data_IF_558113271572
#
_entry.id   IF_558113271572
#
_cell.length_a   1.000
_cell.length_b   1.000
_cell.length_c   1.000
_cell.angle_alpha   90.00
_cell.angle_beta   90.00
_cell.angle_gamma   90.00
#
_symmetry.space_group_name_H-M   'P 1'
#
loop_
_entity.id
_entity.type
_entity.pdbx_description
1 polymer ?
#
# COMPACT_ATOMS: atom_id res chain seq x y z
N UNK A 1 56.24 14.09 54.24
CA UNK A 1 55.19 13.54 53.33
C UNK A 1 55.20 14.57 51.87
N UNK A 2 55.95 14.17 50.93
CA UNK A 2 56.21 14.73 50.34
C UNK A 2 55.06 14.32 49.50
N UNK A 3 54.34 15.33 49.02
CA UNK A 3 53.05 14.81 47.39
C UNK A 3 53.79 15.20 45.89
N UNK A 4 53.90 14.18 45.74
CA UNK A 4 53.44 14.39 44.32
C UNK A 4 53.49 15.42 43.41
N UNK A 5 53.88 16.44 42.52
CA UNK A 5 53.29 17.44 41.80
C UNK A 5 52.98 16.59 40.35
N UNK A 6 52.02 16.32 39.99
CA UNK A 6 51.89 16.12 39.40
C UNK A 6 51.75 16.79 38.00
N UNK A 7 52.75 17.09 37.51
CA UNK A 7 53.36 18.10 36.19
C UNK A 7 51.89 18.02 34.74
N UNK A 8 51.31 19.11 35.02
CA UNK A 8 49.70 19.13 33.68
C UNK A 8 50.91 19.38 32.42
N UNK A 9 50.94 18.62 32.09
CA UNK A 9 51.65 18.62 30.22
C UNK A 9 50.20 19.94 29.45
N UNK A 10 50.54 21.12 29.02
CA UNK A 10 50.09 21.66 28.38
C UNK A 10 49.29 21.39 26.91
N UNK A 11 48.38 20.84 26.47
CA UNK A 11 48.23 20.76 24.54
C UNK A 11 48.00 21.49 23.84
N UNK A 12 48.86 21.48 23.06
CA UNK A 12 49.54 22.41 22.24
C UNK A 12 48.37 22.79 20.97
N UNK A 13 48.11 23.70 20.19
CA UNK A 13 46.99 24.04 19.21
C UNK A 13 47.38 23.27 18.38
N UNK A 14 48.74 23.17 17.98
CA UNK A 14 49.03 21.72 16.42
C UNK A 14 48.37 20.61 16.96
N UNK A 15 48.71 19.94 18.05
CA UNK A 15 48.00 18.98 18.19
C UNK A 15 46.49 19.11 18.46
N UNK A 16 45.76 19.26 18.67
CA UNK A 16 44.44 19.67 18.06
C UNK A 16 43.93 19.81 17.19
N UNK A 17 44.93 20.71 16.66
CA UNK A 17 44.32 20.61 14.93
C UNK A 17 44.85 19.64 14.39
N UNK A 18 45.73 18.65 14.17
CA UNK A 18 45.93 18.05 13.86
C UNK A 18 44.70 16.71 14.15
N UNK A 19 44.40 16.52 15.26
CA UNK A 19 43.63 15.46 15.65
C UNK A 19 42.02 15.90 14.96
N UNK A 20 41.55 16.83 14.83
CA UNK A 20 40.24 17.57 14.39
C UNK A 20 40.44 17.13 12.73
N UNK A 21 41.59 17.58 12.78
CA UNK A 21 41.44 17.05 10.56
C UNK A 21 41.70 15.45 10.67
N UNK A 22 42.21 14.58 11.14
CA UNK A 22 42.31 13.30 11.00
C UNK A 22 41.11 12.93 11.40
N UNK A 23 40.19 13.33 12.68
CA UNK A 23 38.59 12.85 12.51
C UNK A 23 37.43 13.77 11.35
N UNK A 24 38.03 14.79 11.49
CA UNK A 24 37.16 15.76 9.86
C UNK A 24 37.01 14.58 8.77
N UNK A 25 38.54 14.09 8.68
CA UNK A 25 38.70 13.26 6.75
C UNK A 25 38.24 11.46 7.05
N UNK A 26 37.91 11.20 8.32
CA UNK A 26 37.50 9.94 8.42
C UNK A 26 36.48 9.53 8.59
N UNK A 27 35.22 10.95 9.15
CA UNK A 27 34.11 10.97 9.30
C UNK A 27 33.32 11.21 8.06
N UNK A 28 34.07 12.46 7.15
CA UNK A 28 33.79 12.26 5.53
C UNK A 28 33.54 11.77 4.84
N UNK A 29 34.40 10.06 4.86
CA UNK A 29 34.67 9.55 3.80
C UNK A 29 33.56 7.97 4.40
N UNK A 30 33.48 7.90 5.77
CA UNK A 30 32.33 6.96 6.40
C UNK A 30 31.40 7.46 5.98
N UNK A 31 30.69 8.70 6.52
CA UNK A 31 29.21 9.17 6.29
C UNK A 31 27.93 8.47 5.03
N UNK A 32 28.99 8.54 4.20
CA UNK A 32 28.24 7.88 2.61
C UNK A 32 28.15 6.73 2.17
N UNK A 33 29.00 5.70 3.37
CA UNK A 33 28.75 4.17 3.50
C UNK A 33 27.61 4.04 4.32
N UNK A 34 28.30 4.56 5.88
CA UNK A 34 26.79 4.46 6.82
C UNK A 34 25.56 4.61 5.97
N UNK A 35 25.04 5.86 5.36
CA UNK A 35 23.63 5.69 4.94
C UNK A 35 23.56 4.85 3.91
N UNK A 36 24.36 4.33 2.75
CA UNK A 36 24.18 3.76 1.77
C UNK A 36 24.00 1.88 2.60
N UNK A 37 24.82 2.02 3.53
CA UNK A 37 24.04 0.69 4.57
C UNK A 37 22.93 0.73 5.30
N UNK A 38 22.62 1.80 6.06
CA UNK A 38 21.01 2.04 6.57
C UNK A 38 20.22 1.79 5.69
N UNK A 39 20.30 2.15 4.14
CA UNK A 39 18.93 2.04 3.53
C UNK A 39 19.17 0.90 2.97
N UNK A 40 19.83 0.04 2.16
CA UNK A 40 19.88 -1.68 2.42
C UNK A 40 19.57 -2.14 3.25
N UNK A 41 20.05 -1.91 4.76
CA UNK A 41 19.09 -2.43 5.88
C UNK A 41 17.86 -2.59 5.67
N UNK A 42 17.10 -1.13 5.92
CA UNK A 42 15.54 -1.07 5.36
C UNK A 42 15.15 -1.68 4.55
N UNK A 43 15.27 -1.58 3.20
CA UNK A 43 15.52 -2.97 2.26
C UNK A 43 15.04 -3.89 1.87
N UNK A 44 16.07 -4.45 3.41
CA UNK A 44 16.23 -6.14 3.19
C UNK A 44 14.92 -6.27 4.53
N UNK A 45 14.34 -5.39 5.37
CA UNK A 45 13.44 -4.93 6.60
C UNK A 45 12.07 -4.97 5.48
N UNK A 46 11.71 -4.44 4.56
CA UNK A 46 10.87 -4.21 4.08
C UNK A 46 10.46 -5.80 2.90
N UNK A 47 11.68 -5.83 1.96
CA UNK A 47 11.87 -7.82 1.35
C UNK A 47 11.34 -8.09 2.61
N UNK A 48 11.89 -8.76 3.64
CA UNK A 48 11.59 -9.73 4.45
C UNK A 48 10.05 -10.06 5.13
N UNK A 49 9.59 -8.55 5.50
CA UNK A 49 7.97 -8.31 6.17
C UNK A 49 7.17 -8.78 4.55
N UNK A 50 7.57 -8.51 3.34
CA UNK A 50 6.61 -8.92 2.26
C UNK A 50 6.95 -10.39 2.31
N UNK A 51 8.19 -11.17 2.61
CA UNK A 51 7.98 -12.34 2.58
C UNK A 51 7.19 -13.00 3.32
N UNK A 52 7.01 -12.51 4.71
CA UNK A 52 6.24 -12.82 6.12
C UNK A 52 4.73 -12.52 5.51
N UNK A 53 4.36 -11.50 4.79
CA UNK A 53 2.78 -11.60 4.03
C UNK A 53 2.84 -12.41 3.34
N UNK A 54 3.39 -12.82 2.13
CA UNK A 54 3.66 -13.96 0.78
C UNK A 54 3.22 -15.41 1.60
N UNK A 55 3.97 -15.84 2.97
CA UNK A 55 4.12 -17.13 3.84
C UNK A 55 2.42 -17.12 4.44
N UNK A 56 1.93 -15.70 5.05
CA UNK A 56 0.84 -15.68 5.65
C UNK A 56 -0.26 -15.83 4.68
N UNK A 57 -0.40 -15.64 3.33
CA UNK A 57 -1.19 -15.50 2.53
C UNK A 57 -1.17 -17.49 1.98
N UNK A 58 0.05 -17.96 1.84
CA UNK A 58 0.15 -19.54 1.46
C UNK A 58 -0.29 -20.29 2.46
N UNK A 59 -0.27 -19.60 3.67
CA UNK A 59 -0.72 -20.58 5.07
C UNK A 59 -2.47 -20.38 5.25
N UNK A 60 -2.29 -19.11 4.86
CA UNK A 60 -4.47 -19.03 4.80
C UNK A 60 -4.95 -19.95 3.65
N UNK A 61 -4.28 -19.72 2.44
CA UNK A 61 -4.89 -20.34 1.15
C UNK A 61 -4.69 -22.46 1.92
N UNK A 62 -3.52 -22.90 2.50
CA UNK A 62 -3.44 -24.02 2.62
C UNK A 62 -4.56 -24.15 3.86
N UNK A 63 -4.74 -23.64 4.61
CA UNK A 63 -6.09 -23.94 5.31
C UNK A 63 -7.71 -23.58 4.74
N UNK A 64 -7.88 -22.56 3.93
CA UNK A 64 -9.02 -22.60 3.67
C UNK A 64 -9.68 -22.75 2.30
N UNK A 65 -8.21 -23.25 1.02
CA UNK A 65 -7.79 -23.52 -0.11
C UNK A 65 -8.28 -22.39 -1.11
N UNK A 66 -8.57 -21.17 -0.45
CA UNK A 66 -8.73 -19.96 -0.82
C UNK A 66 -7.91 -18.80 -0.58
N UNK A 67 -7.18 -17.93 -1.63
CA UNK A 67 -7.37 -16.92 -0.81
C UNK A 67 -8.17 -15.56 0.05
N UNK A 68 -7.51 -14.69 0.83
CA UNK A 68 -8.23 -13.96 1.51
C UNK A 68 -9.12 -13.03 -0.20
N UNK A 69 -9.77 -12.44 0.30
CA UNK A 69 -10.68 -11.14 -1.14
C UNK A 69 -10.26 -10.22 0.01
N UNK A 70 -10.00 -9.18 -1.50
CA UNK A 70 -9.55 -7.51 -0.54
C UNK A 70 -10.33 -6.94 0.07
N UNK A 71 -11.92 -7.07 0.09
CA UNK A 71 -12.35 -6.98 0.97
C UNK A 71 -13.77 -7.85 1.36
N UNK A 72 -14.11 -8.07 2.63
CA UNK A 72 -15.25 -9.28 3.01
C UNK A 72 -16.60 -8.59 2.57
N UNK A 73 -16.94 -8.04 2.93
CA UNK A 73 -18.40 -7.27 2.91
C UNK A 73 -19.42 -6.85 1.81
N UNK A 74 -20.58 -6.29 2.41
CA UNK A 74 -20.89 -5.97 1.01
C UNK A 74 -21.00 -4.15 1.18
N UNK A 75 -21.32 -3.94 -0.49
CA UNK A 75 -21.65 -2.57 -0.35
C UNK A 75 -22.73 -1.83 0.84
N UNK A 76 -23.75 -2.46 1.58
CA UNK A 76 -24.79 -2.21 2.17
C UNK A 76 -24.11 -1.59 3.63
N UNK A 77 -24.36 -0.73 3.83
CA UNK A 77 -23.61 0.64 5.38
C UNK A 77 -24.48 -0.71 6.44
N UNK A 78 -25.19 -1.45 6.80
CA UNK A 78 -25.40 -2.15 7.74
C UNK A 78 -25.31 -3.81 7.96
N UNK A 79 -23.96 -3.84 6.64
CA UNK A 79 -23.03 -5.32 6.90
C UNK A 79 -21.99 -4.97 7.97
N UNK A 80 -21.44 -5.43 8.99
CA UNK A 80 -20.80 -5.15 9.75
C UNK A 80 -19.31 -5.96 9.39
N UNK A 81 -19.63 -6.52 7.91
CA UNK A 81 -18.28 -6.80 7.56
C UNK A 81 -17.94 -5.63 6.49
N UNK A 82 -18.39 -4.69 5.91
CA UNK A 82 -18.68 -4.45 4.62
C UNK A 82 -17.30 -3.68 4.32
N UNK A 83 -16.38 -3.76 4.87
CA UNK A 83 -15.45 -2.80 4.99
C UNK A 83 -13.62 -3.80 5.01
N UNK A 84 -13.92 -4.79 5.89
CA UNK A 84 -13.00 -5.51 6.64
C UNK A 84 -11.87 -6.09 4.92
N UNK A 85 -10.84 -5.66 5.49
CA UNK A 85 -9.56 -5.86 4.62
C UNK A 85 -9.17 -7.01 4.14
N UNK A 86 -8.17 -7.76 3.70
CA UNK A 86 -8.14 -9.45 3.27
C UNK A 86 -6.58 -9.21 4.46
N UNK A 87 -6.01 -8.15 4.63
CA UNK A 87 -4.87 -8.03 5.69
C UNK A 87 -5.20 -8.51 7.39
N UNK A 88 -6.90 -8.03 7.30
CA UNK A 88 -7.02 -8.50 8.93
C UNK A 88 -7.20 -10.35 8.66
N UNK A 89 -7.77 -11.02 7.80
CA UNK A 89 -8.23 -12.19 7.59
C UNK A 89 -7.01 -13.09 7.61
N UNK A 90 -5.41 -12.69 7.26
CA UNK A 90 -4.38 -13.22 7.70
C UNK A 90 -3.10 -12.68 8.62
N UNK A 91 -4.46 -11.74 9.95
CA UNK A 91 -3.53 -12.07 11.27
C UNK A 91 -3.36 -12.75 11.92
N UNK A 92 -4.38 -14.32 11.83
CA UNK A 92 -3.87 -15.04 12.42
C UNK A 92 -2.63 -15.86 11.76
N UNK A 93 -2.19 -15.88 11.11
CA UNK A 93 -1.09 -16.61 9.74
C UNK A 93 0.16 -15.09 10.18
N UNK A 94 0.25 -14.77 10.97
CA UNK A 94 1.37 -13.46 11.05
C UNK A 94 1.47 -12.91 13.00
N UNK A 95 1.25 -13.89 13.65
CA UNK A 95 1.39 -14.27 14.89
C UNK A 95 0.66 -13.38 15.90
N UNK A 96 -0.14 -12.80 15.01
CA UNK A 96 -1.56 -11.90 15.47
C UNK A 96 -3.08 -12.35 15.91
N UNK A 97 -3.06 -13.41 16.17
CA UNK A 97 -4.09 -14.59 16.91
C UNK A 97 -5.22 -13.44 17.76
N UNK A 98 -4.46 -12.85 18.75
CA UNK A 98 -5.51 -12.14 20.10
C UNK A 98 -5.79 -11.24 19.32
N UNK A 99 -5.17 -10.11 18.23
CA UNK A 99 -5.71 -9.23 17.81
C UNK A 99 -7.09 -9.42 16.92
N UNK A 100 -6.88 -10.60 16.14
CA UNK A 100 -7.76 -11.06 15.58
C UNK A 100 -9.28 -11.40 15.89
N UNK A 101 -8.76 -11.94 16.93
CA UNK A 101 -9.82 -12.81 18.02
C UNK A 101 -10.29 -11.51 18.89
N UNK A 102 -9.66 -10.27 19.12
CA UNK A 102 -10.37 -8.69 19.44
C UNK A 102 -11.27 -8.09 18.19
N UNK A 103 -10.42 -8.15 16.90
CA UNK A 103 -11.78 -7.62 15.71
C UNK A 103 -12.92 -8.63 15.88
N UNK A 104 -12.51 -9.71 15.75
CA UNK A 104 -14.03 -10.69 15.66
C UNK A 104 -15.20 -10.38 16.82
N UNK A 105 -14.74 -10.18 18.40
CA UNK A 105 -15.51 -10.15 18.98
C UNK A 105 -15.68 -8.76 18.72
N UNK A 106 -15.03 -7.44 18.56
CA UNK A 106 -15.86 -6.36 18.64
C UNK A 106 -17.08 -6.19 17.16
N UNK A 107 -17.01 -7.14 16.07
CA UNK A 107 -18.08 -7.33 15.40
C UNK A 107 -19.03 -8.13 15.67
N UNK A 108 -19.00 -9.06 16.44
CA UNK A 108 -20.29 -9.58 17.18
C UNK A 108 -21.33 -9.16 17.96
N UNK A 109 -20.44 -8.22 18.94
CA UNK A 109 -21.22 -7.33 19.87
C UNK A 109 -21.90 -6.00 19.36
N UNK A 110 -21.78 -6.14 17.85
CA UNK A 110 -22.46 -5.03 17.24
C UNK A 110 -22.77 -3.55 17.52
N UNK A 111 -21.23 -3.29 18.06
CA UNK A 111 -20.59 -1.98 17.96
C UNK A 111 -20.16 -1.13 17.08
N UNK A 112 -20.71 -1.81 15.61
CA UNK A 112 -21.03 -1.12 14.32
C UNK A 112 -22.09 -0.46 14.24
N UNK A 113 -22.34 0.57 15.02
CA UNK A 113 -23.37 1.50 14.78
C UNK A 113 -23.08 2.37 14.01
N UNK A 114 -23.96 1.92 12.89
CA UNK A 114 -24.03 3.31 11.76
C UNK A 114 -24.41 4.28 12.09
N UNK A 115 -23.86 5.51 12.51
CA UNK A 115 -24.11 6.75 13.19
C UNK A 115 -24.71 7.61 11.56
N UNK A 116 -26.06 7.83 11.60
CA UNK A 116 -26.71 8.29 10.81
C UNK A 116 -26.58 9.72 10.25
N UNK A 117 -25.66 10.41 11.61
CA UNK A 117 -26.40 12.06 11.84
C UNK A 117 -25.24 12.85 11.17
N UNK A 118 -24.12 13.00 10.53
CA UNK A 118 -23.67 13.72 9.97
C UNK A 118 -23.83 14.12 8.58
N UNK A 119 -24.54 14.99 8.22
CA UNK A 119 -24.76 15.46 6.95
C UNK A 119 -23.81 16.55 6.36
N UNK A 120 -22.36 16.02 6.16
CA UNK A 120 -21.55 16.91 5.45
C UNK A 120 -21.10 15.65 4.75
N UNK A 121 -21.85 15.90 3.11
CA UNK A 121 -22.07 15.06 1.70
C UNK A 121 -20.60 14.21 1.60
N UNK A 122 -19.97 13.54 2.66
CA UNK A 122 -19.50 12.12 2.31
C UNK A 122 -20.29 10.93 2.51
N UNK A 123 -21.47 10.92 2.40
CA UNK A 123 -22.44 9.96 2.92
C UNK A 123 -22.04 8.67 3.05
N UNK A 124 -21.24 7.80 2.42
CA UNK A 124 -21.87 6.18 2.36
C UNK A 124 -20.58 5.58 2.90
N UNK A 125 -19.43 5.98 2.76
CA UNK A 125 -18.12 5.82 3.00
C UNK A 125 -17.83 5.27 4.76
N UNK A 126 -17.89 6.38 5.10
CA UNK A 126 -17.60 6.27 6.89
C UNK A 126 -18.43 5.24 7.73
N UNK A 127 -19.46 4.35 7.40
CA UNK A 127 -20.29 3.56 8.09
C UNK A 127 -19.33 2.22 9.06
N UNK A 128 -18.50 1.98 8.66
CA UNK A 128 -17.92 0.51 9.11
C UNK A 128 -16.68 1.20 9.38
N UNK A 129 -15.78 1.46 9.52
CA UNK A 129 -14.57 1.81 10.48
C UNK A 129 -14.40 3.39 11.53
N UNK A 130 -15.10 3.42 12.63
CA UNK A 130 -15.22 4.98 13.51
C UNK A 130 -14.39 5.62 12.49
N UNK A 131 -14.39 6.83 12.00
CA UNK A 131 -13.55 7.69 12.07
C UNK A 131 -13.05 8.26 13.31
N UNK A 132 -11.60 8.50 13.39
CA UNK A 132 -10.61 9.13 14.30
C UNK A 132 -12.10 10.47 14.62
N UNK A 133 -12.45 11.00 16.33
CA UNK A 133 -12.72 11.35 16.49
C UNK A 133 -14.40 11.43 16.19
N UNK A 134 -14.72 10.27 16.02
CA UNK A 134 -16.07 9.70 17.08
C UNK A 134 -16.21 9.40 17.96
N UNK A 135 -15.86 10.04 18.90
CA UNK A 135 -16.63 9.30 20.16
C UNK A 135 -17.67 8.76 20.04
N UNK A 136 -18.10 7.54 19.83
CA UNK A 136 -19.19 6.79 20.47
C UNK A 136 -19.04 6.43 21.59
N UNK A 137 -20.07 6.76 22.21
CA UNK A 137 -20.18 6.82 24.05
C UNK A 137 -19.61 5.11 24.48
N UNK A 138 -19.10 4.44 23.92
CA UNK A 138 -18.37 2.64 24.68
C UNK A 138 -17.26 2.47 23.88
N UNK A 139 -15.89 3.16 23.91
CA UNK A 139 -14.88 2.83 24.02
C UNK A 139 -14.25 1.73 22.71
N UNK A 140 -15.29 1.71 21.81
CA UNK A 140 -14.94 0.11 20.66
C UNK A 140 -13.47 0.53 19.64
N UNK A 141 -13.05 1.69 19.34
CA UNK A 141 -12.33 2.13 18.43
C UNK A 141 -10.53 1.45 18.72
N UNK A 142 -10.56 0.59 20.00
CA UNK A 142 -9.49 0.32 20.00
C UNK A 142 -8.31 -0.74 19.45
N UNK A 143 -9.67 -1.91 18.78
CA UNK A 143 -8.58 -3.12 17.94
C UNK A 143 -8.03 -2.01 16.39
N UNK A 144 -8.88 -1.32 15.92
CA UNK A 144 -9.00 -0.79 14.58
C UNK A 144 -8.11 0.18 14.77
N UNK A 145 -7.60 1.07 16.35
CA UNK A 145 -6.28 2.05 15.72
C UNK A 145 -5.43 0.97 16.47
N UNK A 146 -5.11 -0.10 16.55
CA UNK A 146 -4.01 -1.05 17.06
C UNK A 146 -3.01 -0.53 15.77
N UNK A 147 -1.47 -0.64 15.93
CA UNK A 147 -0.40 -0.21 15.00
C UNK A 147 0.02 -1.58 14.84
N UNK A 148 0.08 -2.03 13.57
CA UNK A 148 1.20 -3.17 12.88
C UNK A 148 2.66 -2.59 12.56
N UNK A 149 3.51 -2.76 12.95
CA UNK A 149 4.72 -2.97 12.58
C UNK A 149 4.84 -3.29 11.45
N UNK A 150 4.68 -4.29 11.20
CA UNK A 150 4.62 -5.66 9.95
C UNK A 150 3.97 -5.08 8.99
N UNK A 151 2.94 -4.19 9.00
CA UNK A 151 2.57 -3.61 7.85
C UNK A 151 3.36 -2.32 7.92
N UNK A 152 4.50 -1.71 7.93
CA UNK A 152 5.21 -0.54 8.05
C UNK A 152 6.32 -0.62 7.39
N UNK A 153 6.73 -0.23 6.19
CA UNK A 153 7.91 0.23 5.54
C UNK A 153 9.15 0.89 6.71
N UNK A 154 9.95 0.89 7.08
CA UNK A 154 11.27 1.71 7.48
C UNK A 154 11.79 2.66 7.02
N UNK A 155 11.37 2.46 5.29
CA UNK A 155 11.98 3.81 4.55
C UNK A 155 10.76 4.79 4.32
N UNK A 156 9.57 4.15 5.35
CA UNK A 156 8.47 5.61 4.91
C UNK A 156 8.65 6.53 6.25
N UNK A 157 8.60 7.84 5.91
CA UNK A 157 8.76 8.78 6.66
C UNK A 157 7.70 9.40 7.35
N UNK A 158 6.47 8.73 6.69
CA UNK A 158 5.12 9.30 7.44
C UNK A 158 5.08 8.78 8.62
N UNK A 159 4.92 9.30 9.45
CA UNK A 159 4.29 8.50 11.40
C UNK A 159 2.50 8.68 11.10
N UNK A 160 2.74 7.54 12.03
CA UNK A 160 0.70 7.51 12.52
C UNK A 160 0.96 8.43 13.96
N UNK A 161 -0.34 9.21 13.88
CA UNK A 161 -0.96 9.38 14.97
C UNK A 161 -1.77 8.54 15.80
N UNK A 162 -1.60 8.95 17.08
CA UNK A 162 -2.22 8.07 18.07
C UNK A 162 -3.56 7.62 17.98
N UNK A 163 -4.48 8.97 17.15
CA UNK A 163 -5.78 8.96 16.90
C UNK A 163 -5.97 8.39 15.85
N UNK A 164 -4.97 8.42 14.79
CA UNK A 164 -5.40 7.74 13.29
C UNK A 164 -5.27 5.86 13.63
N UNK A 165 -6.38 5.37 12.14
CA UNK A 165 -6.04 4.12 12.43
C UNK A 165 -4.54 3.76 11.73
N UNK A 166 -4.19 2.48 11.94
CA UNK A 166 -3.15 2.03 11.97
C UNK A 166 -2.16 1.93 10.04
N UNK A 167 -1.72 2.21 9.68
CA UNK A 167 -1.31 2.69 8.74
C UNK A 167 -0.71 0.88 7.46
N UNK A 168 -0.61 1.11 6.50
CA UNK A 168 -0.07 0.08 5.51
C UNK A 168 0.28 0.68 4.52
N UNK A 169 2.04 -0.33 4.40
CA UNK A 169 2.56 0.23 2.73
C UNK A 169 2.78 -1.10 2.27
N UNK A 170 2.03 -2.06 2.49
CA UNK A 170 1.30 -3.10 1.55
C UNK A 170 0.39 -3.23 1.06
N UNK A 171 -0.29 -3.43 0.03
CA UNK A 171 -1.34 -3.45 -1.02
C UNK A 171 -1.45 -4.46 -1.77
N UNK A 172 -2.88 -5.36 -1.88
CA UNK A 172 -3.27 -6.24 -2.77
C UNK A 172 -2.91 -5.95 -4.47
N UNK A 173 -2.83 -7.10 -5.22
CA UNK A 173 -3.11 -6.37 -6.52
C UNK A 173 -4.40 -6.99 -7.42
N UNK A 174 -4.93 -5.51 -7.76
CA UNK A 174 -6.08 -5.53 -8.04
C UNK A 174 -6.19 -5.76 -9.75
N UNK A 175 -4.95 -6.27 -10.47
CA UNK A 175 -4.35 -5.69 -11.92
C UNK A 175 -4.69 -4.59 -12.52
N UNK A 176 -4.86 -4.59 -13.80
CA UNK A 176 -5.20 -3.21 -14.92
C UNK A 176 -6.23 -2.74 -14.91
N UNK A 177 -7.65 -3.23 -13.68
CA UNK A 177 -8.71 -2.44 -13.57
C UNK A 177 -8.70 -1.25 -12.94
N UNK A 178 -9.16 -0.41 -13.46
CA UNK A 178 -9.77 1.22 -12.90
C UNK A 178 -11.07 0.92 -12.12
N UNK A 179 -12.24 0.80 -13.15
CA UNK A 179 -13.94 0.72 -12.82
C UNK A 179 -14.17 -0.24 -12.00
N UNK A 180 -13.57 -1.17 -12.34
CA UNK A 180 -14.12 -2.31 -11.27
C UNK A 180 -13.38 -2.86 -10.05
N UNK A 181 -12.62 -2.16 -9.72
CA UNK A 181 -11.94 -2.24 -8.83
C UNK A 181 -12.97 -2.94 -7.36
N UNK A 182 -13.49 -1.85 -7.26
CA UNK A 182 -14.81 -2.32 -6.27
C UNK A 182 -15.75 -3.20 -6.60
N UNK A 183 -16.55 -3.76 -7.43
CA UNK A 183 -17.49 -4.24 -7.80
C UNK A 183 -17.61 -5.85 -7.86
N UNK A 184 -16.66 -6.33 -7.33
CA UNK A 184 -16.20 -7.96 -7.24
C UNK A 184 -15.60 -8.40 -8.85
N UNK A 185 -14.81 -7.77 -9.78
CA UNK A 185 -14.46 -8.24 -11.31
C UNK A 185 -13.13 -7.48 -11.24
N UNK A 186 -12.71 -8.02 -10.91
CA UNK A 186 -11.02 -7.48 -11.06
C UNK A 186 -10.07 -8.37 -12.15
N UNK A 187 -9.29 -7.99 -12.61
CA UNK A 187 -8.42 -9.27 -13.68
C UNK A 187 -7.56 -9.71 -12.95
N UNK A 188 -6.83 -9.42 -11.69
CA UNK A 188 -6.15 -9.79 -10.26
C UNK A 188 -6.76 -10.82 -9.79
N UNK A 189 -5.47 -11.22 -8.99
CA UNK A 189 -6.22 -12.67 -7.64
C UNK A 189 -6.85 -12.10 -6.79
N UNK A 190 -6.97 -10.58 -6.21
CA UNK A 190 -7.87 -10.16 -5.05
C UNK A 190 -9.15 -9.71 -6.01
N UNK A 191 -10.09 -9.85 -4.93
CA UNK A 191 -11.52 -9.06 -5.77
C UNK A 191 -11.97 -8.97 -4.19
N UNK A 192 -12.93 -8.04 -4.53
CA UNK A 192 -14.25 -7.56 -3.08
C UNK A 192 -15.46 -8.63 -3.44
N UNK A 193 -15.43 -9.14 -2.37
CA UNK A 193 -16.40 -10.17 -1.67
C UNK A 193 -15.76 -11.86 -2.55
N UNK A 194 -15.35 -11.64 -3.48
CA UNK A 194 -14.70 -13.54 -3.95
C UNK A 194 -13.45 -13.51 -3.24
N UNK A 195 -13.25 -14.74 -3.03
CA UNK A 195 -12.75 -15.84 -2.58
C UNK A 195 -12.18 -16.75 -4.09
N UNK A 196 -10.65 -16.46 -4.54
CA UNK A 196 -10.37 -16.64 -5.25
C UNK A 196 -9.53 -17.93 -5.13
N UNK A 197 -9.15 -19.17 -5.80
CA UNK A 197 -8.28 -19.94 -5.89
C UNK A 197 -7.39 -19.79 -6.32
N UNK A 198 -6.01 -20.29 -6.17
CA UNK A 198 -5.16 -20.41 -6.38
C UNK A 198 -4.54 -21.13 -7.92
N UNK A 199 -5.15 -22.04 -8.28
CA UNK A 199 -5.86 -22.63 -9.62
C UNK A 199 -6.50 -21.71 -10.74
N UNK A 200 -7.04 -20.16 -10.26
CA UNK A 200 -7.56 -19.52 -11.42
C UNK A 200 -6.45 -18.95 -11.79
N UNK A 201 -4.93 -18.53 -11.57
CA UNK A 201 -3.88 -17.72 -11.79
C UNK A 201 -3.23 -19.01 -13.15
N UNK A 202 -3.77 -18.87 -14.13
CA UNK A 202 -3.50 -19.72 -15.46
C UNK A 202 -2.29 -19.50 -15.71
N UNK A 203 -1.63 -18.01 -15.69
CA UNK A 203 -0.54 -17.23 -16.57
C UNK A 203 0.54 -17.78 -15.47
N UNK A 204 0.24 -18.53 -14.21
CA UNK A 204 1.71 -19.13 -13.71
C UNK A 204 1.31 -18.28 -12.41
N UNK A 205 1.48 -19.03 -11.17
CA UNK A 205 2.08 -18.23 -9.91
C UNK A 205 3.48 -17.23 -9.46
N UNK A 206 4.36 -17.54 -10.39
CA UNK A 206 5.71 -17.23 -10.18
C UNK A 206 5.84 -15.99 -11.84
N UNK A 207 4.67 -15.65 -12.56
CA UNK A 207 4.29 -14.19 -13.04
C UNK A 207 3.15 -13.74 -12.59
N UNK A 208 2.28 -14.15 -11.63
CA UNK A 208 1.20 -13.19 -11.10
C UNK A 208 1.75 -12.30 -9.60
N UNK A 209 1.25 -11.41 -9.72
CA UNK A 209 2.01 -10.33 -8.42
C UNK A 209 0.46 -10.48 -7.72
N UNK A 210 0.52 -10.67 -6.10
CA UNK A 210 -0.16 -10.85 -4.90
C UNK A 210 -0.22 -9.53 -4.44
N UNK A 211 0.89 -8.76 -4.15
CA UNK A 211 1.13 -7.71 -3.53
C UNK A 211 2.01 -6.89 -3.63
N UNK A 212 2.53 -5.97 -3.57
CA UNK A 212 3.24 -4.44 -3.79
C UNK A 212 3.38 -3.71 -2.44
N UNK A 213 4.58 -2.95 -2.26
CA UNK A 213 4.26 -2.04 -2.05
C UNK A 213 4.10 -0.73 -2.11
N UNK A 214 3.10 0.51 -1.44
CA UNK A 214 2.83 1.48 -1.52
C UNK A 214 3.16 2.53 -0.56
N UNK A 215 2.83 3.84 -0.82
CA UNK A 215 3.32 5.17 -0.73
C UNK A 215 2.26 5.32 0.42
N UNK A 216 2.24 5.37 1.55
CA UNK A 216 1.52 6.29 2.43
C UNK A 216 1.15 7.64 2.38
N UNK A 217 -0.09 8.28 1.75
CA UNK A 217 0.00 9.34 1.05
C UNK A 217 0.83 9.87 0.08
N UNK A 218 0.64 9.04 -0.88
CA UNK A 218 1.63 8.94 -2.05
C UNK A 218 0.72 10.36 -2.20
N UNK A 219 1.64 10.71 -3.61
CA UNK A 219 0.70 11.51 -4.25
C UNK A 219 -0.73 11.42 -5.05
N UNK A 220 -1.58 12.09 -4.67
CA UNK A 220 -2.59 11.52 -4.67
C UNK A 220 -3.64 12.65 -5.93
N UNK A 221 -4.45 12.05 -7.40
CA UNK A 221 -4.62 13.00 -7.98
C UNK A 221 -6.25 13.26 -7.49
N UNK A 222 -7.25 14.04 -7.39
CA UNK A 222 -8.76 13.88 -7.58
C UNK A 222 -9.06 14.36 -8.99
N UNK A 223 -9.43 13.34 -9.97
CA UNK A 223 -9.76 13.72 -10.95
C UNK A 223 -11.44 14.30 -11.01
N UNK A 224 -11.85 15.34 -11.83
CA UNK A 224 -13.37 16.01 -11.85
C UNK A 224 -13.74 15.12 -12.91
N UNK A 225 -15.07 14.86 -13.18
CA UNK A 225 -15.93 14.42 -14.22
C UNK A 225 -15.89 14.38 -15.45
N UNK A 226 -16.34 13.59 -15.90
CA UNK A 226 -16.95 13.47 -17.51
C UNK A 226 -15.88 13.12 -18.35
N UNK A 227 -14.69 12.40 -18.11
CA UNK A 227 -13.69 11.63 -18.99
C UNK A 227 -13.85 10.60 -18.86
N UNK A 228 -13.85 9.59 -19.94
CA UNK A 228 -13.68 8.12 -19.97
C UNK A 228 -13.08 7.33 -18.72
N UNK A 229 -13.85 7.16 -17.73
CA UNK A 229 -13.49 6.69 -15.88
C UNK A 229 -12.47 4.91 -16.97
N UNK A 230 -12.07 4.74 -17.68
CA UNK A 230 -11.38 4.04 -17.77
C UNK A 230 -9.81 4.19 -18.49
N UNK A 231 -9.52 5.26 -18.85
CA UNK A 231 -8.21 6.27 -18.99
C UNK A 231 -7.03 6.14 -18.52
N UNK A 232 -6.24 5.73 -18.27
CA UNK A 232 -5.16 5.80 -17.12
C UNK A 232 -4.43 7.47 -17.61
N UNK A 233 -4.22 8.33 -16.19
CA UNK A 233 -3.80 9.46 -16.60
C UNK A 233 -1.81 9.59 -15.85
N UNK A 234 -1.56 10.28 -16.48
CA UNK A 234 0.09 10.16 -16.51
C UNK A 234 0.53 11.44 -15.78
N UNK A 235 1.01 11.13 -14.54
CA UNK A 235 1.69 12.77 -14.04
C UNK A 235 2.47 13.54 -14.62
N UNK A 236 2.63 13.04 -15.78
CA UNK A 236 3.80 14.54 -16.75
C UNK A 236 3.27 15.01 -17.27
N UNK A 237 1.72 15.16 -17.86
CA UNK A 237 0.96 15.77 -18.81
C UNK A 237 -0.20 15.90 -18.25
N UNK A 238 -0.67 16.79 -17.49
CA UNK A 238 -2.14 17.26 -16.81
C UNK A 238 -3.46 17.54 -18.66
N UNK A 239 -2.95 17.71 -19.62
CA UNK A 239 -3.29 17.61 -20.87
C UNK A 239 -4.24 16.22 -21.23
N UNK A 240 -3.31 14.85 -21.34
CA UNK A 240 -3.56 14.25 -21.96
C UNK A 240 -5.11 12.99 -21.02
N UNK A 241 -5.27 13.27 -19.84
CA UNK A 241 -6.00 12.39 -19.08
C UNK A 241 -7.66 12.91 -19.06
N UNK A 242 -7.73 13.76 -20.26
CA UNK A 242 -9.23 13.90 -20.66
C UNK A 242 -9.60 14.56 -18.97
N UNK A 243 -9.08 15.16 -18.04
CA UNK A 243 -9.21 15.35 -16.70
C UNK A 243 -9.10 17.03 -16.77
N UNK A 244 -10.36 17.78 -16.82
CA UNK A 244 -9.82 19.32 -16.65
C UNK A 244 -9.87 19.66 -14.73
N UNK A 245 -8.52 19.26 -14.41
CA UNK A 245 -8.26 19.84 -13.27
C UNK A 245 -8.27 21.20 -12.96
N UNK A 246 -9.16 21.48 -12.19
CA UNK A 246 -9.75 22.42 -12.11
C UNK A 246 -8.84 22.80 -11.41
N UNK A 247 -7.79 24.17 -11.21
CA UNK A 247 -6.75 24.81 -10.58
C UNK A 247 -7.54 25.55 -9.29
N UNK A 248 -8.90 25.62 -8.75
CA UNK A 248 -9.43 26.14 -8.04
C UNK A 248 -9.27 25.79 -6.71
N UNK A 249 -8.38 25.03 -6.67
CA UNK A 249 -7.89 24.42 -5.21
C UNK A 249 -7.05 23.01 -5.26
N UNK A 250 -5.58 23.17 -4.94
CA UNK A 250 -5.29 21.79 -4.81
C UNK A 250 -6.01 20.74 -3.73
N UNK A 251 -6.87 19.63 -3.99
CA UNK A 251 -7.56 19.18 -3.27
C UNK A 251 -6.68 18.80 -2.25
N UNK A 252 -7.02 19.43 -0.96
CA UNK A 252 -6.68 18.59 -0.38
C UNK A 252 -7.13 17.14 0.78
N UNK A 253 -6.51 16.15 0.14
CA UNK A 253 -7.46 14.96 0.15
C UNK A 253 -7.97 15.10 1.84
N UNK A 254 -9.03 15.12 2.34
CA UNK A 254 -9.76 15.20 3.68
C UNK A 254 -8.12 13.85 4.16
N UNK A 255 -7.74 14.65 5.72
CA UNK A 255 -6.55 13.78 5.86
C UNK A 255 -6.63 12.14 5.93
N UNK A 256 -7.82 12.20 6.36
CA UNK A 256 -8.68 10.71 6.71
C UNK A 256 -8.56 9.25 5.42
N UNK A 257 -8.24 10.36 4.10
CA UNK A 257 -8.51 9.50 3.02
C UNK A 257 -7.00 8.88 2.07
N UNK A 258 -5.75 9.52 2.57
CA UNK A 258 -4.70 9.32 2.09
C UNK A 258 -4.60 7.26 1.89
N UNK A 259 -3.53 7.50 0.76
CA UNK A 259 -3.16 5.62 0.16
C UNK A 259 -2.80 5.17 1.86
N UNK A 260 -2.60 4.11 2.11
CA UNK A 260 -2.41 3.16 2.83
C UNK A 260 -2.78 3.78 4.51
N UNK A 261 -3.65 4.37 4.49
CA UNK A 261 -4.05 4.97 6.25
C UNK A 261 -4.80 4.27 6.63
N UNK A 262 -4.95 3.59 6.75
CA UNK A 262 -6.35 2.09 7.38
C UNK A 262 -5.88 0.97 6.77
N UNK A 263 -5.20 -0.13 7.59
CA UNK A 263 -4.55 -1.16 6.84
C UNK A 263 -5.62 -2.17 7.17
N UNK A 264 -6.62 -1.67 8.28
CA UNK A 264 -8.17 -2.68 8.13
C UNK A 264 -8.78 -2.78 7.04
N UNK A 265 -8.80 -1.39 6.53
CA UNK A 265 -10.32 -0.88 5.76
C UNK A 265 -9.67 -1.86 3.96
N UNK A 266 -10.48 -2.54 3.70
CA UNK A 266 -10.47 -3.23 2.53
C UNK A 266 -10.78 -2.22 1.42
N UNK A 267 -10.96 -0.69 1.82
CA UNK A 267 -11.47 -0.09 -0.10
C UNK A 267 -10.33 0.01 -0.79
N UNK A 268 -10.33 -0.13 -2.25
CA UNK A 268 -9.18 0.11 -2.92
C UNK A 268 -8.01 1.02 -2.65
N UNK A 269 -8.40 2.61 -2.47
CA UNK A 269 -7.68 3.39 -2.07
C UNK A 269 -7.04 2.63 -0.86
N UNK A 270 -6.68 2.50 -0.03
CA UNK A 270 -6.28 2.03 1.02
C UNK A 270 -5.57 0.61 0.91
N UNK A 271 -5.80 -0.12 0.53
CA UNK A 271 -5.20 -1.99 0.34
C UNK A 271 -5.36 -2.03 -0.78
N UNK A 272 -5.62 -1.77 -1.77
CA UNK A 272 -5.46 -2.06 -3.48
C UNK A 272 -4.35 -1.32 -4.12
N UNK A 273 -3.94 -2.23 -5.34
CA UNK A 273 -2.53 -0.93 -6.36
C UNK A 273 -2.96 -1.53 -7.35
N UNK A 274 -3.09 -0.77 -8.72
CA UNK A 274 -3.19 -1.50 -10.59
C UNK A 274 -1.50 -1.67 -11.12
N UNK A 275 -1.49 -2.21 -11.88
CA UNK A 275 -0.73 -2.64 -12.82
C UNK A 275 -0.57 -1.85 -14.05
N UNK A 276 -1.30 -0.25 -14.03
CA UNK A 276 -1.39 0.21 -15.42
C UNK A 276 -0.11 1.58 -15.24
N UNK A 277 -0.13 1.91 -14.16
CA UNK A 277 0.95 3.26 -14.16
C UNK A 277 2.06 2.77 -13.48
N UNK A 278 3.98 2.80 -13.87
CA UNK A 278 5.01 2.51 -13.79
C UNK A 278 4.96 2.88 -11.99
N UNK A 279 5.92 1.92 -11.14
CA UNK A 279 6.04 2.26 -10.01
C UNK A 279 6.75 3.07 -9.39
N UNK A 280 6.03 4.03 -8.51
CA UNK A 280 6.05 5.70 -8.10
C UNK A 280 5.71 6.78 -8.73
N UNK A 281 5.04 5.92 -9.59
CA UNK A 281 3.74 7.43 -10.65
C UNK A 281 2.69 7.83 -9.29
N UNK A 282 2.03 8.87 -9.55
CA UNK A 282 0.54 9.26 -9.37
C UNK A 282 -0.36 8.22 -9.33
N UNK A 283 -0.96 8.63 -8.23
CA UNK A 283 -2.31 7.39 -7.65
C UNK A 283 -3.40 8.48 -8.08
N UNK A 284 -4.35 8.43 -8.47
CA UNK A 284 -5.63 9.01 -8.93
C UNK A 284 -7.35 8.45 -8.50
N UNK A 285 -7.92 9.12 -7.99
CA UNK A 285 -9.05 8.99 -7.50
C UNK A 285 -10.27 9.52 -7.85
N UNK A 286 -10.94 8.90 -8.27
CA UNK A 286 -12.62 9.52 -9.27
C UNK A 286 -13.46 10.62 -8.13
N UNK A 287 -13.51 11.89 -7.70
CA UNK A 287 -14.20 12.67 -6.96
C UNK A 287 -15.43 12.22 -6.72
N UNK A 288 -16.13 11.95 -7.46
CA UNK A 288 -17.89 11.74 -6.90
C UNK A 288 -18.06 10.86 -6.79
N UNK A 289 -16.89 9.87 -6.23
CA UNK A 289 -17.37 8.46 -6.01
C UNK A 289 -16.61 8.08 -4.66
N UNK A 290 -17.26 7.35 -4.18
CA UNK A 290 -16.93 6.67 -2.92
C UNK A 290 -15.13 6.58 -2.60
N UNK A 291 -14.76 6.20 -1.60
CA UNK A 291 -13.21 5.84 -1.40
C UNK A 291 -13.07 4.09 -2.01
N UNK A 292 -14.19 3.61 -2.69
CA UNK A 292 -14.62 2.41 -2.53
C UNK A 292 -14.71 1.49 -3.93
N UNK A 293 -14.78 2.73 -4.86
CA UNK A 293 -14.99 2.87 -6.55
C UNK A 293 -14.11 2.59 -7.74
N UNK A 294 -13.37 3.61 -7.75
CA UNK A 294 -12.73 3.94 -9.42
C UNK A 294 -11.61 4.81 -8.59
N UNK A 295 -10.31 4.00 -9.45
CA UNK A 295 -9.17 4.59 -9.18
C UNK A 295 -8.12 3.98 -9.75
N UNK A 296 -6.95 4.62 -10.20
CA UNK A 296 -5.89 4.57 -10.58
C UNK A 296 -4.77 4.50 -9.51
N UNK A 297 -4.73 3.22 -8.62
CA UNK A 297 -3.53 3.25 -7.40
C UNK A 297 -2.48 2.42 -7.63
N UNK A 298 -1.39 3.57 -7.58
CA UNK A 298 -0.34 2.72 -7.80
C UNK A 298 0.67 2.27 -7.14
N UNK A 299 1.60 1.20 -7.61
CA UNK A 299 2.33 0.97 -6.59
C UNK A 299 3.43 1.65 -6.26
N UNK A 300 4.50 1.74 -5.58
CA UNK A 300 5.30 2.89 -4.84
C UNK A 300 5.73 2.60 -3.76
N UNK A 301 7.46 2.83 -3.10
CA UNK A 301 7.85 2.61 -1.84
C UNK A 301 8.80 4.05 -1.88
N UNK A 302 9.18 4.36 -0.73
CA UNK A 302 10.14 5.28 -0.43
C UNK A 302 11.53 4.81 -0.42
N UNK A 303 12.16 3.85 -1.03
CA UNK A 303 13.53 3.45 -1.02
C UNK A 303 14.03 4.20 -1.89
N UNK A 304 15.63 4.51 -2.06
CA UNK A 304 16.43 5.01 -2.75
C UNK A 304 16.53 4.91 -4.18
N UNK A 305 16.57 3.39 -4.69
CA UNK A 305 15.72 2.63 -5.87
C UNK A 305 14.88 2.51 -6.31
N UNK A 306 14.43 3.71 -7.35
CA UNK A 306 13.25 3.35 -7.82
C UNK A 306 12.93 2.52 -8.74
N UNK A 307 11.15 2.47 -7.88
CA UNK A 307 10.70 0.95 -7.92
C UNK A 307 10.29 0.11 -6.90
N UNK A 308 9.71 -0.99 -6.61
CA UNK A 308 8.98 -1.25 -5.58
C UNK A 308 9.12 -3.38 -5.22
N UNK A 309 9.37 -3.72 -4.15
CA UNK A 309 9.26 -5.01 -4.12
C UNK A 309 7.91 -5.45 -4.08
N UNK A 310 7.47 -6.97 -4.73
CA UNK A 310 6.57 -7.57 -5.13
C UNK A 310 6.31 -8.93 -4.71
N UNK A 311 5.52 -8.98 -3.78
CA UNK A 311 5.03 -10.35 -3.48
C UNK A 311 4.26 -11.36 -4.58
N UNK A 312 4.64 -12.43 -5.02
CA UNK A 312 4.31 -13.21 -6.31
C UNK A 312 3.01 -14.44 -5.69
N UNK A 313 2.79 -15.06 -6.24
CA UNK A 313 1.79 -16.10 -6.24
C UNK A 313 2.52 -17.04 -5.47
N UNK A 314 3.96 -17.57 -5.53
CA UNK A 314 4.71 -18.66 -5.31
C UNK A 314 5.24 -18.08 -4.29
N UNK A 315 5.27 -16.99 -3.70
CA UNK A 315 5.52 -16.57 -2.13
C UNK A 315 7.20 -15.73 -2.73
N UNK A 316 7.64 -15.74 -3.80
CA UNK A 316 8.63 -14.82 -4.11
C UNK A 316 8.92 -13.85 -4.00
N UNK A 317 9.30 -12.67 -3.61
CA UNK A 317 9.47 -11.59 -3.89
C UNK A 317 10.46 -10.74 -4.67
N UNK A 318 10.30 -10.27 -5.22
CA UNK A 318 10.89 -9.59 -6.16
C UNK A 318 10.94 -8.23 -6.73
N UNK A 319 12.43 -7.19 -6.37
CA UNK A 319 12.29 -5.82 -7.17
C UNK A 319 11.60 -5.73 -8.32
N UNK A 320 10.69 -4.88 -8.33
CA UNK A 320 9.98 -4.31 -10.02
C UNK A 320 10.86 -2.81 -9.83
N UNK A 321 11.92 -2.50 -11.48
CA UNK A 321 11.60 -1.10 -11.39
C UNK A 321 10.67 -0.49 -11.81
N UNK A 322 10.88 1.30 -11.87
CA UNK A 322 9.99 1.71 -12.09
C UNK A 322 9.70 2.22 -13.85
N UNK A 323 10.71 1.60 -14.25
CA UNK A 323 11.57 1.41 -15.97
C UNK A 323 10.77 0.36 -16.27
N UNK A 324 10.20 -0.43 -15.45
CA UNK A 324 9.42 -1.51 -16.21
C UNK A 324 8.09 -1.24 -17.60
N UNK A 325 8.14 -1.87 -18.85
CA UNK A 325 7.44 -1.93 -19.59
C UNK A 325 5.90 -2.10 -19.21
N UNK A 326 5.51 -0.55 -19.25
CA UNK A 326 3.99 -0.02 -19.06
C UNK A 326 3.27 -0.28 -20.47
N UNK A 327 3.50 -0.79 -21.47
CA UNK A 327 2.79 -0.75 -22.69
C UNK A 327 1.93 0.45 -23.48
N UNK A 328 0.96 1.12 -23.93
CA UNK A 328 0.21 1.49 -24.57
C UNK A 328 -0.70 2.51 -23.09
N UNK A 329 -0.19 3.22 -22.53
CA UNK A 329 -1.21 3.96 -21.74
C UNK A 329 -2.25 4.85 -22.23
N UNK A 330 -2.27 4.71 -23.39
CA UNK A 330 -3.71 5.78 -24.16
C UNK A 330 -4.62 4.41 -24.08
N UNK A 331 -4.24 3.46 -24.11
CA UNK A 331 -5.66 2.90 -24.28
C UNK A 331 -6.49 2.67 -23.07
N UNK A 332 -7.58 2.74 -22.98
CA UNK A 332 -8.70 2.65 -22.07
C UNK A 332 -8.25 1.22 -21.51
N UNK A 333 -8.48 1.04 -20.25
CA UNK A 333 -8.44 -0.48 -19.09
C UNK A 333 -9.54 -0.94 -19.58
N UNK A 334 -9.44 -2.32 -19.40
CA UNK A 334 -10.21 -3.37 -19.85
C UNK A 334 -10.85 -3.20 -18.60
N UNK A 335 -11.87 -4.35 -19.16
CA UNK A 335 -12.87 -4.68 -17.52
C UNK A 335 -12.40 -5.67 -17.19
N UNK A 336 -12.97 -5.87 -15.62
CA UNK A 336 -12.97 -6.90 -14.70
C UNK A 336 -13.00 -8.33 -15.26
N UNK A 337 -13.61 -8.26 -16.31
CA UNK A 337 -14.32 -9.81 -17.56
C UNK A 337 -13.68 -9.99 -18.25
N UNK A 338 -13.10 -9.17 -18.47
CA UNK A 338 -12.05 -9.45 -20.01
C UNK A 338 -10.65 -10.02 -20.33
N UNK A 339 -10.59 -11.08 -20.80
CA UNK A 339 -9.54 -12.17 -20.36
C UNK A 339 -8.40 -11.94 -21.85
N UNK A 340 -8.35 -10.82 -22.08
CA UNK A 340 -7.68 -10.35 -23.57
C UNK A 340 -6.18 -10.13 -22.68
N UNK A 341 -5.04 -9.53 -23.69
CA UNK A 341 -3.98 -8.67 -23.46
C UNK A 341 -4.46 -8.04 -22.75
N UNK A 342 -3.16 -7.51 -21.90
CA UNK A 342 -3.03 -6.09 -20.84
C UNK A 342 -2.91 -5.42 -21.85
N UNK A 343 -3.21 -4.22 -22.35
CA UNK A 343 -2.51 -2.97 -23.14
C UNK A 343 -1.49 -2.66 -22.48
N UNK A 344 -0.97 -2.44 -20.97
CA UNK A 344 -0.01 -1.79 -20.52
C UNK A 344 1.38 -2.93 -19.92
N UNK A 345 1.43 -4.02 -21.25
CA UNK A 345 2.89 -4.15 -21.37
C UNK A 345 3.01 -5.39 -19.89
N UNK A 346 4.40 -5.37 -19.89
CA UNK A 346 4.83 -6.26 -18.66
C UNK A 346 4.16 -6.50 -17.34
N UNK A 347 3.96 -4.61 -16.84
CA UNK A 347 3.68 -4.64 -15.97
C UNK A 347 1.89 -4.85 -15.79
N UNK A 348 1.42 -5.11 -16.40
CA UNK A 348 -0.20 -5.23 -16.88
C UNK A 348 -0.41 -6.70 -16.89
N UNK A 349 0.60 -7.52 -17.60
CA UNK A 349 0.59 -8.48 -17.50
C UNK A 349 0.95 -9.42 -16.29
N UNK A 350 1.77 -8.79 -15.57
CA UNK A 350 2.24 -9.53 -14.02
C UNK A 350 1.05 -9.28 -13.06
N UNK A 351 -0.06 -8.13 -13.36
CA UNK A 351 -1.05 -8.16 -12.34
C UNK A 351 -2.07 -9.19 -13.11
N UNK A 352 -2.30 -9.57 -13.78
CA UNK A 352 -3.35 -10.52 -14.34
C UNK A 352 -3.08 -11.80 -14.26
N UNK A 353 -4.19 -12.64 -13.71
CA UNK A 353 -4.24 -13.93 -13.91
C UNK A 353 -4.48 -14.74 -14.74
N UNK A 354 -5.30 -14.69 -15.84
CA UNK A 354 -5.12 -15.26 -17.41
C UNK A 354 -5.30 -14.72 -18.11
N UNK A 355 -5.13 -13.60 -18.64
CA UNK A 355 -4.64 -13.01 -19.97
C UNK A 355 -3.80 -13.69 -21.15
N UNK A 356 -3.13 -15.23 -20.64
CA UNK A 356 -2.32 -15.57 -21.86
C UNK A 356 -1.01 -14.92 -21.84
N UNK A 357 -0.47 -13.67 -21.11
CA UNK A 357 1.03 -13.39 -21.50
C UNK A 357 2.09 -14.39 -21.48
N UNK A 358 2.79 -13.95 -21.77
CA UNK A 358 4.25 -14.58 -21.12
C UNK A 358 5.01 -13.26 -21.34
N UNK A 359 5.31 -12.78 -19.98
CA UNK A 359 6.17 -12.14 -19.54
C UNK A 359 7.40 -12.48 -19.26
N UNK A 360 9.03 -11.40 -20.27
CA UNK A 360 9.74 -12.52 -20.18
C UNK A 360 10.64 -12.33 -18.67
N UNK A 361 11.39 -12.63 -18.09
CA UNK A 361 11.75 -12.91 -16.82
C UNK A 361 13.09 -11.79 -17.17
N UNK A 362 13.69 -11.21 -18.52
CA UNK A 362 14.27 -10.53 -18.72
C UNK A 362 13.71 -8.91 -19.02
N UNK A 363 12.58 -8.91 -18.52
CA UNK A 363 12.11 -7.35 -18.81
C UNK A 363 11.55 -6.78 -17.27
N UNK A 364 11.90 -7.47 -16.26
CA UNK A 364 11.83 -7.39 -14.82
C UNK A 364 12.91 -7.17 -14.25
#
# INVERSE_FOLDING_TARGET
MHSPEISKSGFTLVELLVVISIIGVLVGLLLPGVLAARESARRMDCNNRMKQLGLAMANYESAFRRLPTLRLGSTNPSDPYARIGGLVMILPFLEQQPLFEKMQSSIQVGHFSASSNNEGSLSNSSMFCPLPGTTGDNGIIQPWLDKLTLFRCPSDPKQESAEEMGYTNYAFCVADTIVDNASGSTRGMFETKSFRRIAEATDGLSMTIFMSEIKVDGKMIEWLVDAELSTPCKSSSKRNCGFSVSPASPPTPPEFFGRGRRWVDGAPVFTSFNTILPPGDVSANHRNVSDLAYGNFTAGSFHASEGVNCVFGDGSVRFISSSIDCGDLTKPAPSGRDNSHSPYGAWGGLGTINSGEIVDANSL
#
